data_IF_526745181605
#
_entry.id   IF_526745181605
#
_cell.length_a   1.000
_cell.length_b   1.000
_cell.length_c   1.000
_cell.angle_alpha   90.00
_cell.angle_beta   90.00
_cell.angle_gamma   90.00
#
_symmetry.space_group_name_H-M   'P 1'
#
loop_
_entity.id
_entity.type
_entity.pdbx_description
1 polymer ?
#
# COMPACT_ATOMS: atom_id res chain seq x y z
N UNK A 1 3.25 5.35 19.31
CA UNK A 1 4.08 5.32 17.84
C UNK A 1 3.32 4.40 16.96
N UNK A 2 3.92 4.31 15.43
CA UNK A 2 3.76 3.29 15.00
C UNK A 2 3.61 1.42 14.43
N UNK A 3 4.41 1.42 14.82
CA UNK A 3 5.43 0.18 15.27
C UNK A 3 5.30 -0.70 16.52
N UNK A 4 4.18 -0.51 17.79
CA UNK A 4 3.63 -0.48 18.92
C UNK A 4 1.96 -1.23 18.91
N UNK A 5 1.46 -1.25 16.99
CA UNK A 5 0.24 -1.73 16.70
C UNK A 5 0.58 -2.65 15.75
N UNK A 6 0.01 -3.95 15.78
CA UNK A 6 0.30 -5.28 14.42
C UNK A 6 -0.31 -4.52 13.42
N UNK A 7 -1.12 -3.68 13.17
CA UNK A 7 -1.41 -3.28 12.15
C UNK A 7 -0.23 -2.54 11.35
N UNK A 8 0.56 -1.66 12.10
CA UNK A 8 1.61 -0.89 11.57
C UNK A 8 2.72 -1.66 10.75
N UNK A 9 2.76 -2.83 12.36
CA UNK A 9 3.71 -3.89 11.59
C UNK A 9 4.03 -4.64 10.19
N UNK A 10 2.76 -4.62 10.05
CA UNK A 10 2.16 -5.28 8.68
C UNK A 10 2.53 -3.61 7.67
N UNK A 11 2.14 -2.61 7.71
CA UNK A 11 2.59 -1.15 6.74
C UNK A 11 4.07 -1.17 7.25
N UNK A 12 4.74 -1.75 8.29
CA UNK A 12 6.73 -1.39 7.80
C UNK A 12 6.85 -3.06 6.90
N UNK A 13 6.13 -3.81 6.68
CA UNK A 13 6.55 -4.93 5.82
C UNK A 13 6.71 -4.57 4.46
N UNK A 14 4.99 -3.67 4.43
CA UNK A 14 4.88 -2.96 3.19
C UNK A 14 5.92 -2.30 2.39
N UNK A 15 6.58 -1.62 3.79
CA UNK A 15 7.52 -0.50 3.37
C UNK A 15 9.37 -1.40 2.99
N UNK A 16 9.10 -2.97 3.82
CA UNK A 16 10.59 -3.44 3.62
C UNK A 16 10.02 -3.84 2.10
N UNK A 17 9.12 -4.60 1.38
CA UNK A 17 8.57 -5.11 0.29
C UNK A 17 9.20 -4.23 -0.95
N UNK A 18 8.31 -2.87 -0.50
CA UNK A 18 8.80 -1.63 -1.04
C UNK A 18 10.26 -1.64 -1.62
N UNK A 19 11.39 -1.45 -0.41
CA UNK A 19 12.63 -1.66 -0.59
C UNK A 19 13.57 -2.56 -1.56
N UNK A 20 12.74 -3.52 -1.78
CA UNK A 20 13.42 -4.49 -2.53
C UNK A 20 14.20 -5.84 -1.40
N UNK A 21 13.85 -5.48 -0.42
CA UNK A 21 14.79 -6.04 0.23
C UNK A 21 13.62 -7.18 1.20
N UNK A 22 14.19 -8.75 1.17
CA UNK A 22 13.24 -9.94 1.69
C UNK A 22 13.09 -9.69 3.19
N UNK A 23 12.02 -10.51 3.96
CA UNK A 23 11.70 -10.26 4.92
C UNK A 23 12.68 -11.45 5.56
N UNK A 24 12.91 -12.02 5.83
CA UNK A 24 14.15 -12.52 5.97
C UNK A 24 15.73 -11.73 6.78
N UNK A 25 15.91 -10.79 5.95
CA UNK A 25 16.97 -9.61 6.42
C UNK A 25 16.41 -8.75 7.36
N UNK A 26 15.43 -8.82 7.83
CA UNK A 26 15.15 -8.12 9.31
C UNK A 26 14.69 -8.94 10.38
N UNK A 27 14.65 -10.30 9.74
CA UNK A 27 14.11 -11.37 11.08
C UNK A 27 14.96 -12.32 11.52
N UNK A 28 14.84 -12.18 12.54
CA UNK A 28 15.91 -12.98 13.43
C UNK A 28 15.08 -13.92 14.65
N UNK A 29 15.41 -15.21 14.47
CA UNK A 29 14.61 -16.40 15.07
C UNK A 29 12.85 -16.76 14.76
N UNK A 30 12.37 -17.82 15.36
CA UNK A 30 10.90 -18.08 15.51
C UNK A 30 10.34 -16.78 16.46
N UNK A 31 9.48 -16.50 15.67
CA UNK A 31 8.10 -15.97 16.30
C UNK A 31 8.13 -14.42 16.69
N UNK A 32 9.66 -14.03 16.62
CA UNK A 32 10.04 -12.20 17.20
C UNK A 32 9.96 -11.66 15.85
N UNK A 33 9.30 -10.39 15.65
CA UNK A 33 9.69 -9.33 14.41
C UNK A 33 10.66 -8.60 15.05
N UNK A 34 11.89 -7.96 14.53
CA UNK A 34 13.07 -7.77 14.97
C UNK A 34 12.45 -6.00 15.16
N UNK A 35 11.79 -5.38 15.65
CA UNK A 35 10.99 -4.18 15.39
C UNK A 35 12.05 -3.17 15.89
N UNK A 36 13.15 -3.00 16.69
CA UNK A 36 14.07 -2.05 16.70
C UNK A 36 14.79 -2.07 15.36
N UNK A 37 15.31 -3.12 14.67
CA UNK A 37 15.68 -3.04 13.20
C UNK A 37 14.82 -2.31 12.08
N UNK A 38 13.59 -2.60 12.52
CA UNK A 38 12.91 -2.09 11.71
C UNK A 38 12.68 -0.88 11.44
N UNK A 39 12.50 -0.16 12.99
CA UNK A 39 12.27 1.40 13.58
C UNK A 39 13.32 1.51 12.79
N UNK A 40 15.04 1.61 13.18
CA UNK A 40 16.01 2.09 12.20
C UNK A 40 16.15 1.96 10.73
N UNK A 41 15.52 1.01 10.22
CA UNK A 41 15.34 1.27 8.45
C UNK A 41 13.81 2.09 8.73
N UNK A 42 13.07 2.32 8.47
CA UNK A 42 11.87 3.17 8.28
C UNK A 42 12.67 4.92 8.94
N UNK A 43 13.91 4.99 9.44
CA UNK A 43 14.23 6.40 9.84
C UNK A 43 15.14 6.64 8.60
N UNK A 44 15.87 5.63 8.39
CA UNK A 44 16.91 6.29 7.27
C UNK A 44 15.89 6.16 5.89
N UNK A 45 15.13 5.41 5.51
CA UNK A 45 14.12 5.36 3.99
C UNK A 45 13.26 7.03 3.99
N UNK A 46 13.41 7.47 2.92
CA UNK A 46 12.51 8.75 2.55
C UNK A 46 11.15 9.03 3.13
N UNK A 47 10.58 7.75 2.91
CA UNK A 47 8.82 7.54 3.21
C UNK A 47 8.79 7.02 4.59
N UNK A 48 9.74 6.62 4.87
CA UNK A 48 9.62 5.04 6.04
C UNK A 48 8.69 5.41 6.85
N UNK A 49 8.65 6.65 7.47
CA UNK A 49 7.94 6.63 8.67
C UNK A 49 6.05 7.40 7.75
N UNK A 50 5.91 7.30 7.19
CA UNK A 50 4.70 7.93 6.17
C UNK A 50 3.84 6.22 6.46
N UNK A 51 2.53 6.89 6.92
CA UNK A 51 1.58 5.98 7.05
C UNK A 51 0.69 5.62 5.58
N UNK A 52 1.06 7.05 4.75
CA UNK A 52 0.31 7.42 3.67
C UNK A 52 0.92 7.46 2.73
N UNK A 53 1.39 7.42 1.43
CA UNK A 53 2.16 7.12 0.26
C UNK A 53 1.35 7.93 -1.17
N UNK A 54 1.70 9.07 -1.61
CA UNK A 54 1.13 9.33 -2.72
C UNK A 54 1.88 9.24 -3.95
N UNK A 55 1.81 8.69 -5.15
CA UNK A 55 1.99 8.32 -6.26
C UNK A 55 1.65 9.47 -7.42
N UNK A 56 1.52 10.25 -7.92
CA UNK A 56 0.96 10.49 -9.11
C UNK A 56 1.80 11.42 -10.56
N UNK A 57 1.63 10.92 -11.51
CA UNK A 57 2.12 11.63 -12.79
C UNK A 57 1.04 12.36 -13.24
N UNK A 58 1.90 13.47 -13.41
CA UNK A 58 1.86 14.43 -14.32
C UNK A 58 1.99 14.76 -15.76
N UNK A 59 1.04 14.66 -16.82
CA UNK A 59 0.66 14.63 -18.06
C UNK A 59 0.24 15.93 -19.29
N UNK A 60 0.86 16.05 -19.68
CA UNK A 60 0.53 17.17 -20.86
C UNK A 60 1.87 18.38 -21.35
N UNK A 61 1.58 19.51 -21.38
CA UNK A 61 2.25 20.65 -21.62
C UNK A 61 2.82 21.25 -20.36
N UNK A 62 4.29 21.25 -20.22
CA UNK A 62 5.29 21.89 -19.62
C UNK A 62 4.76 22.74 -18.30
N UNK A 63 4.09 23.87 -18.62
CA UNK A 63 3.15 24.73 -17.76
C UNK A 63 2.13 24.20 -17.15
N UNK A 64 1.11 23.08 -17.94
CA UNK A 64 -0.14 22.27 -17.39
C UNK A 64 0.50 21.56 -16.16
N UNK A 65 1.17 20.57 -16.46
CA UNK A 65 2.32 19.60 -15.64
C UNK A 65 2.56 20.37 -14.49
N UNK A 66 3.30 21.52 -14.42
CA UNK A 66 3.43 22.78 -13.33
C UNK A 66 2.37 22.78 -12.36
N UNK A 67 1.19 23.02 -13.09
CA UNK A 67 0.07 24.02 -12.56
C UNK A 67 -0.54 23.04 -11.25
N UNK A 68 -0.48 21.53 -12.44
CA UNK A 68 -1.03 20.03 -11.41
C UNK A 68 -0.12 19.52 -10.26
N UNK A 69 1.09 20.10 -10.09
CA UNK A 69 2.08 19.75 -9.48
C UNK A 69 1.67 20.76 -8.20
N UNK A 70 1.59 22.10 -8.75
CA UNK A 70 1.82 22.89 -7.41
C UNK A 70 0.03 23.00 -6.72
N UNK A 71 -1.12 22.34 -7.35
CA UNK A 71 -1.98 22.71 -7.16
C UNK A 71 -1.93 21.27 -6.35
N UNK A 72 -1.51 20.08 -6.47
CA UNK A 72 -1.48 18.55 -5.95
C UNK A 72 -0.84 18.91 -4.11
N UNK A 73 0.45 19.38 -4.57
CA UNK A 73 1.72 20.25 -3.41
C UNK A 73 0.64 20.69 -2.34
N UNK A 74 -0.12 22.23 -2.71
CA UNK A 74 -0.69 22.70 -2.03
C UNK A 74 -1.61 22.26 -1.24
N UNK A 75 -2.47 21.66 -1.40
CA UNK A 75 -3.84 20.63 -1.34
C UNK A 75 -3.26 19.66 -0.32
N UNK A 76 -1.80 18.93 -0.51
CA UNK A 76 -1.33 17.90 0.49
C UNK A 76 -0.73 18.49 1.67
N UNK A 77 -0.17 19.63 1.62
CA UNK A 77 0.75 20.40 2.97
C UNK A 77 -0.50 20.99 3.58
N UNK A 78 -1.91 20.94 3.21
CA UNK A 78 -2.70 21.36 4.91
C UNK A 78 -2.96 20.18 5.27
N UNK A 79 -2.44 18.99 5.25
CA UNK A 79 -2.11 17.96 6.04
C UNK A 79 -1.19 17.92 6.99
N UNK A 80 -1.00 18.02 8.24
CA UNK A 80 -0.12 18.08 9.24
C UNK A 80 0.70 16.98 9.26
N UNK A 81 2.16 17.11 9.01
CA UNK A 81 3.34 15.90 9.03
C UNK A 81 3.18 15.66 7.50
N UNK A 82 2.38 16.52 6.33
CA UNK A 82 2.34 16.07 4.99
C UNK A 82 4.04 16.40 4.40
N UNK A 83 4.85 15.63 3.55
CA UNK A 83 6.04 16.33 2.81
C UNK A 83 5.80 15.66 1.52
N UNK A 84 6.66 16.50 0.74
CA UNK A 84 6.83 16.46 -0.34
C UNK A 84 8.45 15.64 -0.62
N UNK A 85 8.24 14.31 -1.28
CA UNK A 85 9.63 13.75 -1.42
C UNK A 85 9.96 13.70 -3.01
N UNK A 86 11.35 14.34 -3.14
CA UNK A 86 11.88 14.27 -4.51
C UNK A 86 12.00 12.85 -4.91
N UNK A 87 11.92 12.20 -5.82
CA UNK A 87 11.85 11.23 -6.10
C UNK A 87 13.66 11.14 -6.58
N UNK A 88 14.96 11.93 -6.98
CA UNK A 88 15.66 12.04 -7.21
C UNK A 88 16.86 11.53 -5.77
N UNK A 89 16.38 11.63 -4.57
CA UNK A 89 16.54 11.42 -3.71
C UNK A 89 17.11 9.64 -3.30
N UNK A 90 15.85 9.50 -4.20
CA UNK A 90 15.36 7.99 -3.80
C UNK A 90 16.42 7.11 -3.82
N UNK A 91 16.84 5.63 -3.43
CA UNK A 91 17.24 4.80 -3.60
C UNK A 91 17.47 3.98 -5.28
N UNK A 92 18.72 3.67 -6.04
CA UNK A 92 18.19 3.12 -7.30
C UNK A 92 17.39 1.94 -7.44
N UNK A 93 17.03 1.23 -6.34
CA UNK A 93 16.13 0.15 -6.49
C UNK A 93 14.98 0.00 -5.45
N UNK A 94 14.62 1.52 -5.61
CA UNK A 94 13.44 1.94 -4.66
C UNK A 94 12.47 1.59 -5.82
N UNK A 95 11.51 1.24 -5.07
CA UNK A 95 10.15 0.79 -5.99
C UNK A 95 9.16 1.33 -6.69
N UNK A 96 9.83 3.07 -6.49
CA UNK A 96 9.07 4.41 -7.22
C UNK A 96 9.73 4.36 -8.63
N UNK A 97 11.05 3.59 -8.66
CA UNK A 97 11.41 3.46 -10.34
C UNK A 97 10.61 2.13 -10.90
N UNK A 98 10.17 1.47 -10.76
CA UNK A 98 8.78 0.53 -11.10
C UNK A 98 7.69 1.33 -11.64
N UNK A 99 6.91 2.39 -10.66
CA UNK A 99 6.09 2.54 -10.79
C UNK A 99 5.90 3.84 -11.80
N UNK A 100 7.32 4.54 -11.62
CA UNK A 100 8.30 5.21 -12.56
C UNK A 100 7.85 4.98 -13.81
N UNK A 101 8.38 3.97 -14.56
CA UNK A 101 8.44 2.74 -16.12
C UNK A 101 6.97 2.57 -16.15
N UNK A 102 6.20 2.10 -14.98
CA UNK A 102 4.64 1.89 -15.48
C UNK A 102 4.24 3.23 -16.08
N UNK A 103 4.11 4.05 -15.29
CA UNK A 103 3.23 5.51 -15.68
C UNK A 103 3.75 6.29 -17.14
N UNK A 104 4.98 5.48 -17.27
CA UNK A 104 5.83 5.95 -18.69
C UNK A 104 4.97 5.25 -19.77
N UNK A 105 4.83 3.92 -19.78
CA UNK A 105 4.09 2.85 -20.74
C UNK A 105 4.80 2.23 -20.82
N UNK A 106 5.81 1.65 -19.98
CA UNK A 106 7.01 1.20 -20.04
C UNK A 106 6.54 -0.07 -19.07
N UNK A 107 6.20 -1.74 -19.64
CA UNK A 107 5.91 -2.70 -19.17
C UNK A 107 6.62 -3.44 -17.68
N UNK A 108 6.41 -3.29 -16.71
CA UNK A 108 7.23 -4.03 -15.07
C UNK A 108 6.14 -4.59 -14.56
N UNK A 109 7.11 -5.72 -14.01
CA UNK A 109 6.49 -6.84 -13.19
C UNK A 109 7.14 -6.42 -11.51
N UNK A 110 7.89 -5.98 -11.70
CA UNK A 110 8.82 -5.50 -10.13
C UNK A 110 7.48 -5.44 -9.28
N UNK A 111 6.59 -4.58 -9.54
CA UNK A 111 5.73 -3.90 -8.40
C UNK A 111 5.03 -5.55 -7.52
N UNK A 112 4.98 -6.50 -8.53
CA UNK A 112 4.55 -7.71 -7.81
C UNK A 112 5.34 -8.90 -6.95
N UNK A 113 6.61 -7.83 -6.75
CA UNK A 113 7.67 -8.29 -6.06
C UNK A 113 7.19 -7.90 -4.51
N UNK A 114 6.31 -7.13 -4.21
CA UNK A 114 5.74 -6.51 -2.67
C UNK A 114 4.94 -7.98 -2.07
N UNK A 115 5.15 -9.10 -2.74
CA UNK A 115 4.69 -10.36 -2.01
C UNK A 115 5.43 -11.27 -1.36
N UNK A 116 6.63 -10.88 -1.99
CA UNK A 116 7.69 -11.28 -1.68
C UNK A 116 8.64 -11.16 -0.01
N UNK A 117 7.84 -10.80 1.09
CA UNK A 117 8.56 -10.89 2.67
C UNK A 117 7.62 -11.96 2.90
N UNK A 118 6.60 -12.78 2.01
CA UNK A 118 6.30 -14.47 2.01
C UNK A 118 7.50 -15.16 1.56
N UNK A 119 7.85 -16.28 1.51
CA UNK A 119 8.55 -17.04 0.64
C UNK A 119 7.92 -17.55 -0.35
N UNK A 120 6.73 -17.88 -0.27
CA UNK A 120 6.13 -18.38 -1.50
C UNK A 120 4.79 -17.55 -1.66
N UNK A 121 4.40 -16.18 -1.07
CA UNK A 121 3.52 -15.08 -1.21
C UNK A 121 2.69 -14.91 -2.16
N UNK A 122 1.44 -15.49 -1.85
CA UNK A 122 0.36 -15.44 -2.68
C UNK A 122 -0.46 -13.85 -2.47
N UNK A 123 -1.15 -13.17 -3.44
CA UNK A 123 -2.33 -12.20 -3.53
C UNK A 123 -3.22 -12.73 -3.44
N UNK A 124 -4.40 -12.13 -2.94
CA UNK A 124 -6.29 -11.87 -3.60
C UNK A 124 -6.50 -10.71 -3.93
N UNK A 125 -6.80 -9.98 -5.01
CA UNK A 125 -7.21 -8.81 -4.77
C UNK A 125 -8.70 -9.05 -4.89
N UNK A 126 -9.27 -7.23 -4.37
CA UNK A 126 -10.37 -7.08 -4.26
C UNK A 126 -10.54 -5.78 -4.77
N UNK A 127 -11.28 -5.17 -5.35
CA UNK A 127 -11.23 -3.74 -5.95
C UNK A 127 -12.39 -3.01 -5.97
N UNK A 128 -13.36 -2.52 -4.73
CA UNK A 128 -14.64 -2.14 -5.18
C UNK A 128 -14.27 -0.74 -5.68
N UNK A 129 -15.64 -0.43 -6.56
CA UNK A 129 -15.32 0.96 -7.16
C UNK A 129 -16.63 1.91 -6.22
N UNK A 130 -16.21 3.11 -5.93
CA UNK A 130 -17.07 4.18 -5.48
C UNK A 130 -16.84 5.33 -6.35
N UNK A 131 -17.54 6.66 -5.87
CA UNK A 131 -17.78 7.81 -6.44
C UNK A 131 -16.36 8.32 -5.29
N UNK A 132 -15.56 9.64 -6.35
CA UNK A 132 -14.64 10.47 -5.94
C UNK A 132 -14.53 11.42 -4.58
N UNK A 133 -15.23 10.92 -3.46
CA UNK A 133 -15.44 11.38 -2.31
C UNK A 133 -14.77 11.33 -1.03
N UNK A 134 -14.16 11.43 -0.06
CA UNK A 134 -13.37 11.08 1.04
C UNK A 134 -14.21 10.59 1.95
N UNK A 135 -15.76 10.49 1.82
CA UNK A 135 -16.56 9.86 2.53
C UNK A 135 -16.66 8.60 2.25
N UNK A 136 -16.36 8.59 1.17
CA UNK A 136 -16.73 6.84 0.79
C UNK A 136 -15.25 6.43 0.30
N UNK A 137 -14.28 6.88 0.47
CA UNK A 137 -12.95 6.74 0.95
C UNK A 137 -12.82 5.75 2.03
N UNK A 138 -13.30 6.81 3.01
CA UNK A 138 -13.23 6.53 4.62
C UNK A 138 -14.07 5.42 5.08
N UNK A 139 -15.43 4.82 4.06
CA UNK A 139 -16.03 3.97 4.56
C UNK A 139 -15.68 2.98 3.67
N UNK A 140 -15.13 2.86 2.67
CA UNK A 140 -14.21 1.52 1.92
C UNK A 140 -12.68 0.98 3.07
N UNK A 141 -12.33 2.35 3.49
CA UNK A 141 -11.09 2.49 4.14
C UNK A 141 -11.53 1.35 5.73
N UNK A 142 -12.59 1.88 6.62
CA UNK A 142 -13.37 1.04 7.49
C UNK A 142 -13.58 -0.28 7.58
N UNK A 143 -14.15 -0.54 6.16
CA UNK A 143 -14.78 -1.54 6.19
C UNK A 143 -13.62 -2.86 6.01
N UNK A 144 -12.54 -2.39 4.94
CA UNK A 144 -11.46 -3.36 4.59
C UNK A 144 -10.69 -3.52 5.91
N UNK A 145 -10.60 -2.55 6.93
CA UNK A 145 -9.45 -2.44 8.05
C UNK A 145 -10.51 -3.59 9.48
N UNK A 146 -11.97 -3.19 9.37
CA UNK A 146 -12.47 -4.01 10.15
C UNK A 146 -12.66 -5.80 10.20
N UNK A 147 -12.36 -5.71 8.32
CA UNK A 147 -12.32 -7.54 7.86
C UNK A 147 -10.87 -8.17 8.35
N UNK A 148 -9.77 -6.74 8.10
CA UNK A 148 -8.55 -7.09 7.75
C UNK A 148 -7.95 -7.51 9.63
N UNK A 149 -8.09 -6.56 10.24
CA UNK A 149 -7.83 -6.88 11.58
C UNK A 149 -8.09 -7.97 12.43
N UNK A 150 -9.12 -8.85 11.87
CA UNK A 150 -9.92 -9.96 12.32
C UNK A 150 -9.22 -11.42 11.59
N UNK A 151 -8.51 -10.92 10.51
CA UNK A 151 -8.22 -12.26 9.94
C UNK A 151 -6.65 -12.95 9.65
N UNK A 152 -5.81 -12.28 10.87
CA UNK A 152 -4.37 -12.32 10.92
C UNK A 152 -3.43 -12.28 9.59
N UNK A 153 -3.94 -11.66 8.82
CA UNK A 153 -3.02 -11.77 7.81
C UNK A 153 -2.73 -10.49 7.26
N UNK A 154 -1.44 -10.57 6.43
CA UNK A 154 -1.20 -9.03 5.72
C UNK A 154 -1.90 -8.37 4.70
N UNK A 155 -1.67 -7.30 4.34
CA UNK A 155 -2.81 -6.97 3.05
C UNK A 155 -1.65 -5.87 3.53
N UNK A 156 -1.94 -5.59 1.47
CA UNK A 156 -1.65 -4.43 0.98
C UNK A 156 -2.87 -3.78 0.74
N UNK A 157 -2.99 -1.92 0.88
CA UNK A 157 -4.25 -1.08 0.83
C UNK A 157 -3.56 0.11 -0.27
N UNK A 158 -4.31 -0.14 -1.27
CA UNK A 158 -3.96 1.25 -2.44
C UNK A 158 -5.31 1.84 -2.38
N UNK A 159 -5.42 3.14 -2.89
CA UNK A 159 -6.50 3.95 -3.27
C UNK A 159 -5.91 4.15 -4.92
N UNK A 160 -6.75 4.02 -5.96
CA UNK A 160 -6.72 4.67 -7.43
C UNK A 160 -7.68 5.46 -7.55
N UNK A 161 -7.71 6.69 -7.63
CA UNK A 161 -8.48 7.73 -7.66
C UNK A 161 -8.73 8.92 -9.19
N UNK A 162 -9.31 8.15 -9.71
CA UNK A 162 -9.31 9.09 -11.00
C UNK A 162 -10.73 10.16 -11.08
N UNK A 163 -10.87 10.62 -12.04
CA UNK A 163 -11.58 11.90 -11.80
C UNK A 163 -13.25 11.21 -11.35
N UNK A 164 -14.03 10.69 -11.66
CA UNK A 164 -15.40 10.38 -10.86
C UNK A 164 -15.13 8.95 -10.23
N UNK A 165 -14.38 8.42 -10.04
CA UNK A 165 -14.11 7.25 -9.83
C UNK A 165 -12.97 6.55 -8.67
N UNK A 166 -13.21 6.13 -7.68
CA UNK A 166 -12.24 5.54 -6.56
C UNK A 166 -12.07 4.28 -6.45
N UNK A 167 -10.93 3.75 -6.89
CA UNK A 167 -11.03 2.75 -6.13
C UNK A 167 -10.28 2.00 -5.17
N UNK A 168 -10.62 1.15 -4.43
CA UNK A 168 -10.31 0.64 -2.85
C UNK A 168 -9.64 -0.56 -3.37
N UNK A 169 -7.92 -0.95 -3.80
CA UNK A 169 -7.09 -2.17 -3.58
C UNK A 169 -6.91 -2.67 -2.34
N UNK A 170 -7.35 -3.82 -1.95
CA UNK A 170 -6.90 -4.70 -1.17
C UNK A 170 -6.59 -5.90 -1.05
N UNK A 171 -5.46 -6.22 -1.26
CA UNK A 171 -4.88 -7.42 -1.50
C UNK A 171 -4.73 -8.18 -0.39
N UNK A 172 -5.20 -9.67 -0.20
CA UNK A 172 -4.69 -10.43 0.50
C UNK A 172 -3.53 -11.39 0.55
N UNK A 173 -2.37 -10.58 1.55
CA UNK A 173 -0.85 -11.66 1.15
C UNK A 173 -0.87 -12.42 2.49
N UNK A 174 -0.84 -14.28 1.55
CA UNK A 174 -0.37 -14.67 2.32
C UNK A 174 0.54 -16.03 1.68
N UNK A 175 0.65 -16.64 2.25
CA UNK A 175 1.17 -18.03 2.28
C UNK A 175 0.93 -19.08 1.49
N UNK A 176 0.92 -19.30 0.24
CA UNK A 176 0.74 -20.05 -0.69
C UNK A 176 0.56 -21.68 -0.18
N UNK A 177 1.70 -22.34 0.51
CA UNK A 177 1.79 -23.27 1.28
C UNK A 177 1.20 -23.49 2.33
N UNK A 178 0.26 -22.60 3.19
CA UNK A 178 -0.55 -22.99 4.10
C UNK A 178 -2.01 -22.25 3.89
N UNK A 179 -2.30 -23.79 3.40
CA UNK A 179 -3.78 -24.02 3.16
C UNK A 179 -4.41 -23.03 4.24
N UNK A 180 -4.84 -22.99 5.87
CA UNK A 180 -5.11 -22.03 6.24
C UNK A 180 -5.16 -20.87 6.01
N UNK A 181 -4.35 -20.32 5.62
CA UNK A 181 -3.95 -18.67 5.43
C UNK A 181 -4.80 -18.60 4.58
N UNK A 182 -4.61 -19.58 3.09
CA UNK A 182 -5.51 -19.22 1.71
C UNK A 182 -6.72 -19.36 1.80
N UNK A 183 -7.19 -20.22 3.00
CA UNK A 183 -8.57 -20.39 2.79
C UNK A 183 -9.43 -19.08 3.78
N UNK A 184 -8.49 -18.22 4.86
CA UNK A 184 -8.92 -17.11 5.36
C UNK A 184 -8.78 -16.23 4.29
N UNK A 185 -8.17 -16.13 3.12
CA UNK A 185 -8.10 -15.21 2.38
C UNK A 185 -9.42 -14.80 1.75
N UNK A 186 -9.52 -16.20 1.11
CA UNK A 186 -10.81 -16.14 0.76
C UNK A 186 -11.86 -15.57 1.27
N UNK A 187 -12.12 -16.16 2.25
CA UNK A 187 -13.13 -15.78 3.31
C UNK A 187 -13.17 -14.79 3.35
N UNK A 188 -12.32 -13.70 3.66
CA UNK A 188 -12.52 -12.46 4.13
C UNK A 188 -12.40 -11.95 2.60
N UNK A 189 -12.15 -12.31 1.33
CA UNK A 189 -12.62 -11.80 0.86
C UNK A 189 -14.26 -11.84 0.15
N UNK A 190 -14.67 -13.02 0.40
CA UNK A 190 -16.00 -13.03 0.55
C UNK A 190 -16.55 -12.09 1.45
N UNK A 191 -16.44 -11.41 2.25
CA UNK A 191 -16.97 -10.95 3.04
C UNK A 191 -17.15 -9.45 2.77
N UNK A 192 -15.87 -8.83 2.24
CA UNK A 192 -15.40 -7.72 1.54
C UNK A 192 -16.64 -7.66 0.73
N UNK A 193 -16.78 -8.52 -0.63
CA UNK A 193 -17.64 -8.21 -1.70
C UNK A 193 -19.26 -8.33 -0.69
N UNK A 194 -19.34 -9.12 0.36
CA UNK A 194 -20.17 -9.29 0.31
C UNK A 194 -20.85 -7.92 1.35
N UNK A 195 -20.32 -7.03 2.37
CA UNK A 195 -19.95 -5.77 2.61
C UNK A 195 -20.06 -4.94 1.77
N UNK A 196 -19.52 -4.70 1.22
CA UNK A 196 -19.28 -3.60 -0.33
C UNK A 196 -21.16 -3.71 -1.39
N UNK A 197 -21.01 -4.78 -1.66
CA UNK A 197 -22.38 -4.65 -2.24
C UNK A 197 -23.37 -4.57 -1.68
N UNK A 198 -23.66 -4.04 -0.16
CA UNK A 198 -24.97 -3.93 1.11
C UNK A 198 -24.84 -2.08 1.09
N UNK A 199 -23.48 -1.24 0.61
CA UNK A 199 -23.38 -0.02 0.69
C UNK A 199 -23.68 0.53 -0.90
N UNK A 200 -23.66 -0.45 -2.07
CA UNK A 200 -23.49 0.10 -3.27
C UNK A 200 -22.45 0.27 -3.65
N UNK A 201 -21.62 -0.49 -3.33
CA UNK A 201 -20.12 -0.56 -3.55
C UNK A 201 -19.93 -1.16 -5.09
N UNK A 202 -20.01 -1.62 -6.46
CA UNK A 202 -19.49 -2.46 -7.17
C UNK A 202 -17.41 -3.07 -7.48
#
# INVERSE_FOLDING_TARGET
MILDNPANIRHALQVLALSGKPRSAFYEGEGAFPIAKMKEYLKSHPYGECTWLYFGSCYGPKEVRQLKLDTIHREFMKIPGARRIDPATLPANDYFWSRDKITRGEPDLEELAWVNWWPNGGHIAFSPVAPTRGTDALRLWNMAKKHWNTSGLDCFLDFIVGLRELHLIVEAVYDRDDPKQRDTALAVMGSLIAEAAKHGYG
#
